data_IF_506657785582
#
_entry.id   IF_506657785582
#
_cell.length_a   1.000
_cell.length_b   1.000
_cell.length_c   1.000
_cell.angle_alpha   90.00
_cell.angle_beta   90.00
_cell.angle_gamma   90.00
#
_symmetry.space_group_name_H-M   'P 1'
#
loop_
_entity.id
_entity.type
_entity.pdbx_description
1 polymer ?
#
# COMPACT_ATOMS: atom_id res chain seq x y z
N UNK A 1 -20.97 4.63 -33.57
CA UNK A 1 -20.60 5.72 -32.37
C UNK A 1 -21.02 5.23 -30.90
N UNK A 2 -20.59 4.66 -30.38
CA UNK A 2 -20.30 4.07 -28.51
C UNK A 2 -19.20 4.34 -28.72
N UNK A 3 -18.35 4.92 -28.02
CA UNK A 3 -17.39 5.61 -27.20
C UNK A 3 -17.18 4.22 -26.45
N UNK A 4 -16.54 3.37 -26.23
CA UNK A 4 -16.20 2.01 -24.96
C UNK A 4 -15.11 2.91 -24.79
N UNK A 5 -15.41 3.70 -23.49
CA UNK A 5 -14.74 4.07 -22.81
C UNK A 5 -13.55 2.75 -22.10
N UNK A 6 -12.26 2.65 -23.09
CA UNK A 6 -11.11 1.66 -22.67
C UNK A 6 -10.99 2.16 -20.91
N UNK A 7 -11.62 0.87 -20.16
CA UNK A 7 -11.14 1.24 -18.48
C UNK A 7 -9.73 0.80 -18.36
N UNK A 8 -9.35 1.82 -18.54
CA UNK A 8 -7.28 1.88 -18.35
C UNK A 8 -7.02 1.23 -16.83
N UNK A 9 -6.44 -0.01 -17.22
CA UNK A 9 -6.19 -1.11 -16.03
C UNK A 9 -5.46 -0.13 -15.03
N UNK A 10 -5.84 0.15 -13.41
CA UNK A 10 -5.14 0.85 -12.64
C UNK A 10 -3.80 0.61 -12.56
N UNK A 11 -4.13 -0.85 -11.94
CA UNK A 11 -2.73 -1.58 -11.74
C UNK A 11 -2.13 -2.50 -12.78
N UNK A 12 -1.09 -1.84 -13.11
CA UNK A 12 -0.84 -2.88 -14.53
C UNK A 12 0.46 -3.50 -13.73
N UNK A 13 0.83 -4.79 -14.12
CA UNK A 13 1.84 -5.97 -13.31
C UNK A 13 2.58 -5.49 -14.45
N UNK A 14 4.19 -5.48 -13.65
CA UNK A 14 5.42 -5.01 -14.46
C UNK A 14 6.02 -6.21 -14.75
N UNK A 15 5.58 -7.75 -14.33
CA UNK A 15 6.34 -9.22 -14.29
C UNK A 15 7.26 -9.23 -14.12
N UNK A 16 7.77 -8.26 -12.57
CA UNK A 16 9.32 -8.29 -11.71
C UNK A 16 8.57 -8.01 -10.02
N UNK A 17 7.33 -8.58 -10.30
CA UNK A 17 7.27 -8.99 -8.73
C UNK A 17 6.23 -7.17 -8.24
N UNK A 18 6.57 -6.24 -9.32
CA UNK A 18 5.85 -4.81 -8.61
C UNK A 18 4.36 -4.59 -9.85
N UNK A 19 3.82 -3.91 -9.11
CA UNK A 19 2.69 -3.00 -9.80
C UNK A 19 2.73 -1.83 -9.78
N UNK A 20 2.14 -1.19 -11.19
CA UNK A 20 1.92 0.24 -11.05
C UNK A 20 0.71 0.79 -11.17
N UNK A 21 0.74 1.45 -10.73
CA UNK A 21 -0.29 2.34 -9.93
C UNK A 21 -0.59 3.88 -11.19
N UNK A 22 -0.70 3.78 -12.22
CA UNK A 22 -1.00 4.86 -13.07
C UNK A 22 -1.53 6.32 -12.89
N UNK A 23 -2.96 5.86 -12.03
CA UNK A 23 -3.57 6.96 -11.07
C UNK A 23 -2.99 7.64 -10.83
N UNK A 24 -1.86 7.32 -10.04
CA UNK A 24 -0.95 8.30 -8.90
C UNK A 24 0.45 8.47 -9.73
N UNK A 25 1.03 7.74 -10.35
CA UNK A 25 2.09 7.32 -10.73
C UNK A 25 3.25 6.92 -9.41
N UNK A 26 2.35 5.56 -9.07
CA UNK A 26 3.49 4.97 -7.94
C UNK A 26 3.63 3.82 -8.42
N UNK A 27 4.86 2.75 -8.29
CA UNK A 27 4.80 1.83 -8.09
C UNK A 27 5.31 0.83 -7.00
N UNK A 28 4.45 0.17 -6.78
CA UNK A 28 4.15 -1.02 -5.77
C UNK A 28 4.82 -1.91 -5.67
N UNK A 29 5.63 -2.89 -4.44
CA UNK A 29 5.96 -4.26 -4.59
C UNK A 29 4.43 -5.13 -4.37
N UNK A 30 4.44 -6.15 -5.42
CA UNK A 30 3.32 -6.80 -5.44
C UNK A 30 2.93 -7.40 -4.05
N UNK A 31 3.62 -8.47 -3.36
CA UNK A 31 3.14 -8.88 -2.29
C UNK A 31 3.80 -7.60 -0.90
N UNK A 32 3.08 -7.47 0.29
CA UNK A 32 3.74 -6.74 0.90
C UNK A 32 4.54 -7.64 1.95
N UNK A 33 5.46 -7.09 3.41
CA UNK A 33 5.85 -7.88 3.89
C UNK A 33 5.53 -9.21 4.68
N UNK A 34 4.26 -9.34 5.06
CA UNK A 34 3.68 -10.16 5.65
C UNK A 34 4.19 -11.82 4.30
N UNK A 35 3.45 -11.66 3.56
CA UNK A 35 3.46 -12.23 2.06
C UNK A 35 5.07 -12.91 1.98
N UNK A 36 5.62 -12.19 1.83
CA UNK A 36 6.77 -12.03 1.16
C UNK A 36 7.62 -12.91 2.42
N UNK A 37 7.63 -13.27 3.82
CA UNK A 37 8.31 -13.11 4.88
C UNK A 37 7.18 -14.31 5.48
N UNK A 38 6.37 -14.29 5.80
CA UNK A 38 5.01 -15.43 6.58
C UNK A 38 5.37 -14.62 8.01
N UNK A 39 5.81 -13.52 8.29
CA UNK A 39 6.21 -12.46 9.45
C UNK A 39 5.39 -11.59 9.30
N UNK A 40 5.05 -10.92 10.24
CA UNK A 40 4.78 -9.33 11.10
C UNK A 40 5.67 -8.82 11.06
N UNK A 41 5.87 -7.52 11.41
CA UNK A 41 7.02 -6.41 11.26
C UNK A 41 6.67 -5.27 12.47
N UNK A 42 7.63 -5.20 13.32
CA UNK A 42 7.44 -3.83 13.81
C UNK A 42 8.03 -2.73 13.10
N UNK A 43 7.59 -1.56 13.53
CA UNK A 43 8.02 -0.36 13.27
C UNK A 43 9.90 -0.42 12.15
N UNK A 44 10.75 -0.83 13.62
CA UNK A 44 12.30 -1.30 13.39
C UNK A 44 12.25 -1.89 12.14
N UNK A 45 11.39 -3.35 11.95
CA UNK A 45 11.38 -4.31 11.21
C UNK A 45 11.37 -3.99 9.71
N UNK A 46 10.07 -3.04 9.65
CA UNK A 46 9.44 -2.58 8.40
C UNK A 46 10.43 -1.39 7.77
N UNK A 47 10.83 -0.44 8.73
CA UNK A 47 12.23 0.26 8.42
C UNK A 47 13.50 -0.44 7.64
N UNK A 48 14.23 -1.47 8.35
CA UNK A 48 15.32 -2.16 8.07
C UNK A 48 14.65 -3.08 6.96
N UNK A 49 13.71 -4.31 6.53
CA UNK A 49 13.13 -4.00 5.12
C UNK A 49 13.32 -3.40 3.97
N UNK A 50 12.93 -2.11 3.70
CA UNK A 50 12.80 -1.14 2.99
C UNK A 50 14.40 -1.11 2.86
N UNK A 51 15.03 -0.99 4.08
CA UNK A 51 16.86 -0.78 3.33
C UNK A 51 17.10 -2.08 2.75
N UNK A 52 16.68 -3.26 3.57
CA UNK A 52 17.13 -4.68 2.59
C UNK A 52 17.03 -4.75 1.37
N UNK A 53 15.47 -4.38 0.63
CA UNK A 53 15.31 -4.63 -0.50
C UNK A 53 15.94 -3.55 -1.33
N UNK A 54 16.37 -2.32 -1.06
CA UNK A 54 17.02 -1.28 -1.81
C UNK A 54 18.97 -1.42 -1.66
N UNK A 55 19.06 -2.53 -1.13
CA UNK A 55 20.25 -2.65 -1.09
C UNK A 55 20.44 -3.81 -1.88
N UNK A 56 19.44 -4.41 -1.66
CA UNK A 56 19.11 -5.76 -2.98
C UNK A 56 18.97 -5.23 -4.81
N UNK A 57 19.09 -3.93 -4.88
CA UNK A 57 18.19 -3.49 -6.05
C UNK A 57 16.91 -4.53 -6.72
N UNK A 58 16.05 -4.22 -5.66
CA UNK A 58 14.75 -5.40 -5.85
C UNK A 58 13.67 -4.63 -7.27
N UNK A 59 13.52 -5.40 -7.62
CA UNK A 59 13.07 -5.16 -9.24
C UNK A 59 13.95 -3.69 -10.40
N UNK A 60 14.92 -3.94 -10.02
CA UNK A 60 16.54 -2.87 -10.13
C UNK A 60 16.39 -1.83 -9.50
N UNK A 61 15.53 -1.51 -8.87
CA UNK A 61 15.29 0.10 -8.04
C UNK A 61 15.97 -0.12 -6.29
N UNK A 62 16.07 0.79 -5.89
CA UNK A 62 17.12 1.29 -4.88
C UNK A 62 16.22 2.75 -4.26
N UNK A 63 15.14 2.72 -4.61
CA UNK A 63 14.64 4.12 -4.25
C UNK A 63 13.14 3.88 -3.37
N UNK A 64 13.14 2.37 -2.89
CA UNK A 64 11.97 1.97 -2.09
C UNK A 64 11.66 2.57 -1.16
N UNK A 65 10.20 3.14 -0.42
CA UNK A 65 10.17 3.64 0.93
C UNK A 65 8.86 2.92 1.20
N UNK A 66 8.79 3.12 3.05
CA UNK A 66 7.07 2.75 3.10
C UNK A 66 6.13 4.02 2.58
N UNK A 67 5.31 3.45 2.60
CA UNK A 67 4.06 4.09 1.41
C UNK A 67 3.50 5.23 2.86
N UNK A 68 2.96 6.50 2.78
CA UNK A 68 2.76 7.43 3.65
C UNK A 68 0.87 6.92 3.79
N UNK A 69 0.74 7.54 4.65
CA UNK A 69 -1.00 7.32 4.88
C UNK A 69 -2.33 7.09 3.92
N UNK A 70 -1.58 8.83 3.43
CA UNK A 70 -2.13 9.11 2.27
C UNK A 70 -2.41 8.11 1.13
N UNK A 71 -1.11 7.52 0.39
CA UNK A 71 -0.56 6.70 -0.21
C UNK A 71 -1.49 5.59 -0.07
N UNK A 72 -1.61 4.59 1.33
CA UNK A 72 -2.37 3.90 1.82
C UNK A 72 -4.11 3.71 1.39
N UNK A 73 -4.13 4.76 1.77
CA UNK A 73 -5.47 5.29 2.06
C UNK A 73 -5.93 5.27 -0.03
N UNK A 74 -4.97 5.43 -0.56
CA UNK A 74 -5.33 5.72 -2.40
C UNK A 74 -5.37 4.29 -2.26
N UNK A 75 -4.67 3.56 -2.24
CA UNK A 75 -4.59 1.86 -2.46
C UNK A 75 -6.32 1.55 -1.92
N UNK A 76 -7.33 2.32 -0.91
CA UNK A 76 -8.72 1.68 0.23
C UNK A 76 -9.42 2.09 -1.49
N UNK A 77 -10.17 1.13 -1.56
CA UNK A 77 -11.26 0.66 -2.35
C UNK A 77 -12.40 0.21 -1.56
N UNK A 78 -13.72 0.38 -1.44
CA UNK A 78 -14.93 -0.22 -0.79
C UNK A 78 -15.28 -1.09 -1.58
N UNK A 79 -15.43 -0.92 -2.93
CA UNK A 79 -15.78 -1.78 -3.99
C UNK A 79 -14.87 -3.10 -4.20
N UNK A 80 -13.65 -3.04 -3.41
CA UNK A 80 -13.01 -3.87 -3.39
C UNK A 80 -13.09 -5.40 -2.31
N UNK A 81 -12.89 -6.76 -3.08
CA UNK A 81 -12.81 -7.26 -1.98
C UNK A 81 -11.91 -8.40 -1.84
N UNK A 82 -10.54 -7.81 -2.05
CA UNK A 82 -9.17 -8.66 -1.40
C UNK A 82 -9.37 -9.09 -0.30
N UNK A 83 -8.96 -10.80 0.11
CA UNK A 83 -8.80 -11.09 1.15
C UNK A 83 -7.60 -11.28 2.00
N UNK A 84 -7.24 -11.03 3.04
CA UNK A 84 -6.30 -10.77 3.95
C UNK A 84 -5.89 -12.64 4.46
N UNK A 85 -4.94 -11.80 5.21
CA UNK A 85 -4.13 -13.33 5.70
C UNK A 85 -5.03 -14.38 6.76
N UNK A 86 -6.28 -14.08 6.48
CA UNK A 86 -7.25 -14.69 7.78
C UNK A 86 -8.74 -15.00 6.70
N UNK A 87 -9.02 -14.52 5.67
CA UNK A 87 -9.67 -14.27 4.36
C UNK A 87 -10.89 -13.52 5.06
N UNK A 88 -10.32 -12.83 5.88
CA UNK A 88 -11.46 -11.11 5.68
C UNK A 88 -11.17 -10.55 4.95
N UNK A 89 -12.02 -9.54 4.76
CA UNK A 89 -12.21 -8.44 3.03
C UNK A 89 -11.31 -7.05 4.27
N UNK A 90 -10.00 -7.32 2.94
CA UNK A 90 -9.46 -6.32 2.36
C UNK A 90 -9.46 -5.35 1.70
N UNK A 91 -9.97 -4.30 1.60
CA UNK A 91 -10.76 -3.14 0.24
C UNK A 91 -9.26 -2.51 -0.64
N UNK A 92 -8.71 -3.69 -0.63
CA UNK A 92 -7.87 -3.57 -2.07
C UNK A 92 -8.09 -4.16 -2.99
N UNK A 93 -7.51 -3.83 -3.91
CA UNK A 93 -7.47 -4.79 -5.87
C UNK A 93 -7.15 -6.08 -5.86
N UNK A 94 -7.82 -6.75 -6.26
CA UNK A 94 -7.52 -8.29 -6.76
C UNK A 94 -6.02 -8.19 -7.59
N UNK A 95 -5.53 -7.06 -8.07
CA UNK A 95 -4.17 -7.45 -8.61
C UNK A 95 -2.87 -7.29 -7.64
N UNK A 96 -3.51 -7.12 -6.73
CA UNK A 96 -2.30 -7.40 -5.27
C UNK A 96 -3.17 -9.07 -4.77
N UNK A 97 -1.92 -10.05 -4.69
CA UNK A 97 -2.40 -11.19 -4.10
C UNK A 97 -2.97 -10.87 -3.11
N UNK A 98 -4.08 -11.94 -2.56
CA UNK A 98 -4.48 -12.58 -1.25
C UNK A 98 -3.70 -12.99 -0.66
N UNK A 99 -4.46 -12.82 0.73
CA UNK A 99 -3.14 -12.88 2.34
C UNK A 99 -2.64 -12.28 2.50
N UNK A 100 -2.85 -10.50 2.72
CA UNK A 100 -1.91 -9.67 2.80
C UNK A 100 -2.47 -9.28 4.30
N UNK A 101 -1.43 -8.02 5.01
CA UNK A 101 -1.90 -8.06 5.96
C UNK A 101 -2.97 -6.62 5.82
N UNK A 102 -3.91 -7.00 7.02
CA UNK A 102 -4.82 -5.45 7.16
C UNK A 102 -4.57 -4.43 7.23
N UNK A 103 -3.49 -3.75 8.42
CA UNK A 103 -2.85 -2.98 8.78
C UNK A 103 -1.27 -3.29 8.30
N UNK A 104 -0.79 -1.80 7.72
CA UNK A 104 0.22 -1.20 7.50
C UNK A 104 1.34 -0.04 8.09
N UNK A 105 2.44 -0.20 8.11
CA UNK A 105 3.15 1.05 8.66
C UNK A 105 3.22 1.63 7.87
N UNK A 106 3.53 3.37 7.93
CA UNK A 106 3.33 4.53 7.30
C UNK A 106 4.54 4.77 7.33
N UNK A 107 5.30 5.87 6.49
CA UNK A 107 6.61 6.74 6.72
C UNK A 107 6.39 7.69 7.57
N UNK A 108 5.21 8.51 7.83
CA UNK A 108 4.71 9.49 9.18
C UNK A 108 5.16 9.37 10.26
N UNK A 109 5.72 9.59 10.85
CA UNK A 109 6.22 9.71 12.32
C UNK A 109 6.49 10.95 12.84
N UNK A 110 6.02 11.22 14.62
CA UNK A 110 6.67 12.05 15.48
C UNK A 110 6.94 11.62 17.10
N UNK A 111 7.58 11.81 17.25
CA UNK A 111 8.63 11.12 18.56
C UNK A 111 8.46 9.83 18.52
N UNK A 112 8.01 9.48 19.75
CA UNK A 112 7.84 7.95 20.09
C UNK A 112 7.02 7.14 19.03
N UNK A 113 5.91 8.10 18.00
CA UNK A 113 5.00 6.73 17.83
C UNK A 113 5.65 6.93 15.75
N UNK A 114 4.68 5.73 15.30
CA UNK A 114 4.45 6.50 13.63
C UNK A 114 2.92 6.10 13.44
N UNK A 115 2.58 6.17 12.22
CA UNK A 115 1.39 6.38 11.71
C UNK A 115 1.16 4.52 10.92
N UNK A 116 0.24 4.37 11.05
CA UNK A 116 -0.37 2.94 10.70
C UNK A 116 -1.92 3.43 10.02
N UNK A 117 -1.96 2.57 9.05
CA UNK A 117 -3.10 2.56 8.13
C UNK A 117 -3.61 1.50 8.01
N UNK A 118 -4.88 1.55 8.75
CA UNK A 118 -5.91 -0.09 8.29
C UNK A 118 -6.78 -0.12 7.51
N UNK A 119 -7.20 -1.41 6.58
CA UNK A 119 -7.43 -1.10 5.23
C UNK A 119 -8.92 -1.97 5.56
N UNK A 120 -9.51 -1.87 6.90
CA UNK A 120 -10.99 -2.56 7.63
C UNK A 120 -11.85 -1.48 7.33
N UNK A 121 -11.10 -0.40 8.12
CA UNK A 121 -11.48 0.82 8.83
C UNK A 121 -11.12 2.12 7.86
N UNK A 122 -11.03 2.10 6.99
CA UNK A 122 -10.37 3.04 6.05
C UNK A 122 -9.94 4.33 7.41
N UNK A 123 -8.62 4.09 8.15
CA UNK A 123 -8.22 5.03 8.71
C UNK A 123 -6.40 4.62 9.12
N UNK A 124 -6.14 6.30 9.57
CA UNK A 124 -4.45 6.09 9.70
C UNK A 124 -5.20 6.57 11.19
N UNK A 125 -3.93 5.99 11.92
CA UNK A 125 -3.77 5.97 13.66
C UNK A 125 -2.08 6.05 14.03
N UNK A 126 -1.97 7.04 15.06
CA UNK A 126 -0.28 6.71 15.67
C UNK A 126 -0.27 5.41 16.59
N UNK A 127 0.84 4.73 16.33
CA UNK A 127 1.28 3.72 17.00
C UNK A 127 2.59 3.68 17.52
N UNK A 128 3.06 3.43 18.74
CA UNK A 128 3.73 3.22 19.19
C UNK A 128 5.27 2.82 18.36
N UNK A 129 6.10 3.55 18.03
CA UNK A 129 7.50 3.10 17.59
C UNK A 129 7.82 1.55 17.97
N UNK A 130 7.73 0.96 19.15
CA UNK A 130 7.87 -0.08 20.05
C UNK A 130 6.98 -1.49 20.36
N UNK A 131 5.89 -0.87 19.94
CA UNK A 131 5.04 -1.83 19.67
C UNK A 131 5.55 -3.41 19.08
N UNK A 132 5.30 -4.68 19.71
CA UNK A 132 5.88 -5.58 19.20
C UNK A 132 5.63 -6.11 17.63
N UNK A 133 5.83 -7.07 16.73
CA UNK A 133 5.07 -7.65 15.60
C UNK A 133 4.53 -7.94 15.64
N UNK A 134 3.45 -8.75 17.49
CA UNK A 134 2.58 -9.15 17.33
C UNK A 134 1.24 -8.62 17.23
N UNK A 135 1.55 -7.02 16.76
CA UNK A 135 0.06 -6.45 16.34
C UNK A 135 -0.27 -6.39 14.92
N UNK A 136 -0.02 -7.33 14.26
CA UNK A 136 -0.38 -8.05 12.94
C UNK A 136 -0.32 -6.53 12.04
N UNK A 137 0.94 -6.07 12.05
CA UNK A 137 1.40 -5.24 11.37
C UNK A 137 2.55 -5.55 10.01
N UNK A 138 2.36 -5.20 9.27
CA UNK A 138 2.78 -5.23 7.63
C UNK A 138 3.80 -3.48 6.83
N UNK A 139 4.01 -4.38 5.97
CA UNK A 139 4.22 -2.56 4.78
C UNK A 139 4.18 -3.48 3.52
N UNK A 140 3.65 -2.25 2.88
CA UNK A 140 3.73 -2.83 1.40
C UNK A 140 4.53 -1.51 0.53
N UNK A 141 6.00 -1.75 0.05
CA UNK A 141 7.08 -0.66 -0.33
C UNK A 141 6.50 -0.27 -1.30
N UNK A 142 6.67 1.12 -1.64
CA UNK A 142 6.35 2.32 -2.86
C UNK A 142 7.12 3.00 -3.23
N UNK A 143 7.24 3.01 -4.18
CA UNK A 143 8.43 4.29 -4.62
C UNK A 143 7.60 4.90 -6.17
N UNK A 144 8.21 5.61 -6.51
CA UNK A 144 7.77 6.88 -7.85
C UNK A 144 7.82 5.47 -9.37
N UNK A 145 6.52 5.83 -9.57
CA UNK A 145 6.80 5.03 -11.14
C UNK A 145 7.39 5.63 -11.97
N UNK A 146 7.73 6.37 -12.41
CA UNK A 146 8.22 7.62 -13.16
C UNK A 146 8.27 9.09 -13.05
N UNK A 147 8.49 9.72 -14.15
CA UNK A 147 8.00 11.30 -14.18
C UNK A 147 6.88 11.86 -13.35
N UNK A 148 6.95 13.11 -12.72
CA UNK A 148 5.57 13.49 -12.25
C UNK A 148 4.86 13.51 -13.23
N UNK A 149 3.53 13.08 -13.02
CA UNK A 149 2.40 13.07 -13.92
C UNK A 149 1.21 14.09 -13.14
N UNK A 150 0.34 14.28 -13.92
CA UNK A 150 -1.19 15.07 -13.10
C UNK A 150 -1.60 14.35 -12.65
N UNK A 151 -1.57 14.65 -11.17
CA UNK A 151 -2.53 13.88 -9.91
C UNK A 151 -3.86 14.42 -10.23
N UNK A 152 -4.77 13.05 -10.50
CA UNK A 152 -6.78 13.08 -10.31
C UNK A 152 -6.56 12.98 -8.63
N UNK A 153 -7.26 13.83 -8.35
CA UNK A 153 -8.41 13.72 -7.32
C UNK A 153 -8.79 12.48 -6.98
N UNK A 154 -8.90 11.86 -5.73
CA UNK A 154 -10.05 10.78 -5.83
C UNK A 154 -11.22 11.15 -5.78
N UNK A 155 -11.56 10.59 -7.40
CA UNK A 155 -13.03 10.36 -7.88
C UNK A 155 -14.08 9.33 -6.70
N UNK A 156 -14.96 9.89 -5.97
CA UNK A 156 -15.87 8.99 -5.32
C UNK A 156 -16.63 8.54 -6.46
N UNK A 157 -16.80 7.30 -6.41
CA UNK A 157 -17.87 6.71 -7.02
C UNK A 157 -19.22 6.89 -5.97
N UNK A 158 -18.85 7.04 -4.78
CA UNK A 158 -19.59 6.80 -3.98
C UNK A 158 -20.76 8.14 -3.23
N UNK A 159 -19.92 9.11 -4.07
CA UNK A 159 -20.38 10.70 -3.91
C UNK A 159 -20.84 11.09 -2.75
N UNK A 160 -19.83 10.61 -1.74
CA UNK A 160 -19.92 10.84 -0.59
C UNK A 160 -18.35 11.62 0.14
N UNK A 161 -18.22 13.21 -0.43
CA UNK A 161 -17.39 13.85 0.56
C UNK A 161 -17.81 13.95 1.72
N UNK A 162 -16.14 13.53 2.44
CA UNK A 162 -16.64 13.29 4.03
C UNK A 162 -16.14 15.21 4.51
N UNK A 163 -17.36 15.84 4.70
CA UNK A 163 -17.16 16.88 5.23
C UNK A 163 -15.77 17.25 5.80
N UNK A 164 -15.01 18.45 5.85
CA UNK A 164 -13.47 18.48 6.78
C UNK A 164 -13.86 18.63 8.52
#
# INVERSE_FOLDING_TARGET
MSDEEEFEDRFIDNGDETLTDSRYNLMWMKEDLYLMKGKWCNWKGANKFVSQINEQKFAGFEDWRLPTSQECRNLYDHECKNADFNDDIVHLDLKFPEGCGFTYWCAEDKGINAMAYNFYSDRNYPVRKITSAEGFMSCRPVRTAGPKVKKFGRTSNTGRTRRE
#
